data_IF_132543218098
#
_entry.id   IF_132543218098
#
_cell.length_a   1.000
_cell.length_b   1.000
_cell.length_c   1.000
_cell.angle_alpha   90.00
_cell.angle_beta   90.00
_cell.angle_gamma   90.00
#
_symmetry.space_group_name_H-M   'P 1'
#
loop_
_entity.id
_entity.type
_entity.pdbx_description
1 polymer ?
#
# COMPACT_ATOMS: atom_id res chain seq x y z
N UNK A 1 0.53 -12.28 22.26
CA UNK A 1 1.74 -11.56 22.25
C UNK A 1 2.20 -11.43 20.79
N UNK A 2 1.71 -12.60 19.72
CA UNK A 2 1.25 -12.16 18.51
C UNK A 2 0.90 -11.13 17.73
N UNK A 3 -0.14 -10.73 18.20
CA UNK A 3 -0.99 -9.55 17.49
C UNK A 3 -0.39 -7.99 18.27
N UNK A 4 0.42 -7.83 19.83
CA UNK A 4 1.12 -6.79 20.02
C UNK A 4 2.52 -6.61 18.94
N UNK A 5 3.23 -8.08 18.99
CA UNK A 5 4.41 -8.30 17.81
C UNK A 5 4.29 -7.52 16.36
N UNK A 6 3.17 -7.81 15.97
CA UNK A 6 2.73 -7.74 14.72
C UNK A 6 1.95 -6.14 14.37
N UNK A 7 1.13 -5.63 15.51
CA UNK A 7 1.08 -4.22 15.67
C UNK A 7 2.26 -3.46 15.66
N UNK A 8 3.25 -3.55 16.34
CA UNK A 8 4.30 -3.16 16.77
C UNK A 8 5.60 -3.18 15.62
N UNK A 9 5.00 -4.09 14.76
CA UNK A 9 6.29 -4.26 14.16
C UNK A 9 5.75 -3.25 12.49
N UNK A 10 4.26 -3.37 12.38
CA UNK A 10 3.12 -2.73 11.54
C UNK A 10 3.99 -0.97 11.66
N UNK A 11 4.69 -0.70 11.60
CA UNK A 11 4.55 0.90 11.61
C UNK A 11 3.67 1.50 10.87
N UNK A 12 2.50 2.47 11.66
CA UNK A 12 2.52 3.00 11.04
C UNK A 12 2.74 4.45 9.78
N UNK A 13 3.07 3.95 8.39
CA UNK A 13 3.71 4.52 7.67
C UNK A 13 3.06 5.65 7.51
N UNK A 14 3.01 6.83 7.99
CA UNK A 14 3.00 8.30 7.24
C UNK A 14 2.30 8.20 6.15
N UNK A 15 1.05 8.93 5.66
CA UNK A 15 0.68 9.72 3.92
C UNK A 15 0.03 10.74 5.03
N UNK A 16 0.86 11.65 4.49
CA UNK A 16 1.14 13.24 4.47
C UNK A 16 0.25 13.50 2.90
N UNK A 17 -0.46 15.05 3.36
CA UNK A 17 -0.88 15.58 2.54
C UNK A 17 -0.27 17.00 1.97
N UNK A 18 0.73 17.12 1.36
CA UNK A 18 1.50 17.56 0.84
C UNK A 18 0.96 18.69 -0.49
N UNK A 19 0.12 18.36 -0.73
CA UNK A 19 -1.21 18.89 -1.70
C UNK A 19 -0.34 18.41 -3.22
N UNK A 20 0.99 17.60 -3.03
CA UNK A 20 1.13 16.59 -4.52
C UNK A 20 1.28 15.31 -4.16
N UNK A 21 -0.29 14.73 -5.02
CA UNK A 21 -0.10 13.17 -4.93
C UNK A 21 0.90 12.52 -5.47
N UNK A 22 1.92 12.76 -6.10
CA UNK A 22 2.79 12.29 -6.85
C UNK A 22 4.26 12.39 -5.56
N UNK A 23 4.40 13.62 -5.00
CA UNK A 23 5.18 13.43 -4.19
C UNK A 23 4.62 12.68 -2.66
N UNK A 24 3.39 12.91 -2.14
CA UNK A 24 2.91 11.76 -1.00
C UNK A 24 3.27 10.61 -1.11
N UNK A 25 2.34 9.72 -2.55
CA UNK A 25 2.83 8.64 -2.73
C UNK A 25 4.40 8.15 -3.04
N UNK A 26 5.05 8.88 -3.75
CA UNK A 26 6.61 8.18 -3.57
C UNK A 26 6.96 8.78 -2.62
N UNK A 27 6.98 9.55 -1.35
CA UNK A 27 7.50 9.99 0.35
C UNK A 27 7.19 8.33 0.97
N UNK A 28 5.27 7.87 0.68
CA UNK A 28 5.44 6.56 1.24
C UNK A 28 5.83 5.37 0.86
N UNK A 29 6.06 5.24 -0.46
CA UNK A 29 6.54 3.84 -1.16
C UNK A 29 7.51 3.57 -0.82
N UNK A 30 8.80 5.11 -0.65
CA UNK A 30 9.70 5.22 0.00
C UNK A 30 10.17 4.31 0.97
N UNK A 31 8.96 4.99 2.08
CA UNK A 31 9.22 4.61 3.57
C UNK A 31 9.07 3.41 3.80
N UNK A 32 7.81 2.75 3.01
CA UNK A 32 7.94 1.25 2.66
C UNK A 32 8.71 0.52 2.49
N UNK A 33 9.73 1.02 1.51
CA UNK A 33 11.03 0.19 1.11
C UNK A 33 11.96 0.33 1.88
N UNK A 34 11.81 1.38 2.86
CA UNK A 34 13.00 1.64 3.40
C UNK A 34 12.75 0.51 5.01
N UNK A 35 11.70 1.02 5.37
CA UNK A 35 11.26 -0.49 6.49
C UNK A 35 11.13 -1.25 6.16
N UNK A 36 10.64 -2.14 5.25
CA UNK A 36 10.89 -3.14 4.74
C UNK A 36 12.25 -3.60 4.39
N UNK A 37 13.61 -3.30 4.15
CA UNK A 37 14.87 -3.20 4.61
C UNK A 37 15.39 -3.28 5.84
N UNK A 38 15.13 -3.13 6.63
CA UNK A 38 15.08 -3.23 8.41
C UNK A 38 15.13 -4.20 8.97
N UNK A 39 15.55 -4.51 10.11
CA UNK A 39 15.71 -5.99 10.93
C UNK A 39 14.26 -5.96 11.55
N UNK A 40 13.63 -4.93 11.98
CA UNK A 40 11.87 -5.02 12.30
C UNK A 40 11.00 -5.34 11.11
N UNK A 41 11.28 -4.62 9.77
CA UNK A 41 10.03 -5.12 8.64
C UNK A 41 10.53 -5.99 8.62
N UNK A 42 11.90 -6.99 8.19
CA UNK A 42 11.95 -8.17 7.88
C UNK A 42 11.88 -9.42 8.88
N UNK A 43 11.83 -8.74 9.98
CA UNK A 43 11.00 -10.02 10.93
C UNK A 43 9.77 -10.16 11.12
N UNK A 44 8.96 -8.69 10.91
CA UNK A 44 7.03 -8.67 10.44
C UNK A 44 7.20 -9.66 9.40
N UNK A 45 7.77 -9.43 7.99
CA UNK A 45 7.42 -10.47 7.25
C UNK A 45 7.57 -11.62 7.57
N UNK A 46 8.99 -12.04 8.06
CA UNK A 46 9.07 -14.00 7.97
C UNK A 46 7.90 -14.27 8.72
N UNK A 47 7.31 -13.50 10.16
CA UNK A 47 6.50 -13.84 10.79
C UNK A 47 5.07 -14.32 9.84
N UNK A 48 4.64 -12.97 9.33
CA UNK A 48 3.38 -13.01 8.39
C UNK A 48 3.35 -13.97 7.02
N UNK A 49 4.39 -14.53 6.77
CA UNK A 49 4.52 -14.84 5.33
C UNK A 49 4.94 -16.50 5.83
N UNK A 50 5.56 -16.79 7.26
CA UNK A 50 5.75 -18.09 7.91
C UNK A 50 4.26 -18.51 7.60
N UNK A 51 4.61 -20.20 8.69
CA UNK A 51 2.96 -21.04 9.02
C UNK A 51 2.41 -20.70 9.88
N UNK A 52 3.23 -19.71 10.50
CA UNK A 52 1.87 -19.20 11.33
C UNK A 52 1.41 -18.01 10.99
N UNK A 53 1.54 -17.39 9.70
CA UNK A 53 0.78 -16.69 9.05
C UNK A 53 -0.72 -16.94 8.94
N UNK A 54 -0.45 -18.25 8.60
CA UNK A 54 -1.93 -18.88 8.30
C UNK A 54 -3.11 -19.08 9.66
N UNK A 55 -2.14 -18.52 10.88
CA UNK A 55 -2.93 -18.92 12.04
C UNK A 55 -4.03 -17.97 11.62
N UNK A 56 -5.25 -18.34 12.48
CA UNK A 56 -6.41 -17.42 12.33
C UNK A 56 -6.26 -16.08 12.95
N UNK A 57 -5.60 -15.96 14.32
CA UNK A 57 -5.29 -14.41 14.79
C UNK A 57 -4.38 -14.15 13.90
N UNK A 58 -3.28 -14.56 13.15
CA UNK A 58 -2.46 -13.77 12.28
C UNK A 58 -2.85 -13.34 10.98
N UNK A 59 -3.74 -14.05 10.44
CA UNK A 59 -4.33 -13.39 9.05
C UNK A 59 -5.57 -11.98 9.77
N UNK A 60 -6.27 -12.39 10.93
CA UNK A 60 -7.07 -11.11 11.11
C UNK A 60 -6.15 -10.07 11.33
N UNK A 61 -5.26 -10.23 12.23
CA UNK A 61 -4.07 -8.90 11.98
C UNK A 61 -3.62 -8.54 11.03
N UNK A 62 -3.39 -9.30 10.18
CA UNK A 62 -2.97 -9.02 8.22
C UNK A 62 -3.76 -8.28 7.78
N UNK A 63 -4.91 -8.56 7.93
CA UNK A 63 -6.31 -7.85 7.44
C UNK A 63 -6.55 -6.65 8.25
N UNK A 64 -6.05 -6.30 9.43
CA UNK A 64 -6.59 -5.23 10.01
C UNK A 64 -5.58 -4.25 9.77
N UNK A 65 -4.43 -4.76 9.87
CA UNK A 65 -3.10 -3.83 8.93
C UNK A 65 -3.34 -3.20 7.82
N UNK A 66 -3.99 -4.16 7.34
CA UNK A 66 -4.16 -3.34 5.28
C UNK A 66 -4.75 -2.78 5.49
N UNK A 67 -6.42 -2.99 6.21
CA UNK A 67 -7.76 -2.26 6.32
C UNK A 67 -7.45 -0.76 6.56
N UNK A 68 -6.61 -0.68 8.36
CA UNK A 68 -6.09 0.70 8.23
C UNK A 68 -5.24 1.15 7.69
N UNK A 69 -4.22 0.89 6.66
CA UNK A 69 -3.62 1.57 5.87
C UNK A 69 -3.97 1.73 4.76
N UNK A 70 -5.57 1.43 4.23
CA UNK A 70 -6.22 1.96 3.10
C UNK A 70 -7.08 2.79 3.49
N UNK A 71 -7.52 2.58 4.82
CA UNK A 71 -8.46 3.94 5.60
C UNK A 71 -7.76 5.34 5.65
N UNK A 72 -6.90 5.04 5.76
CA UNK A 72 -5.66 6.53 5.88
C UNK A 72 -5.66 7.10 4.74
N UNK A 73 -5.27 6.31 3.76
CA UNK A 73 -5.72 6.87 2.59
C UNK A 73 -6.31 7.79 1.41
N UNK A 74 -7.89 7.19 2.01
CA UNK A 74 -8.98 8.07 2.21
C UNK A 74 -8.68 9.22 1.76
N UNK A 75 -8.61 10.18 3.36
CA UNK A 75 -8.46 11.90 3.17
C UNK A 75 -7.70 12.19 1.74
N UNK A 76 -6.45 11.52 1.70
CA UNK A 76 -5.59 12.23 0.84
C UNK A 76 -6.27 11.60 -0.74
N UNK A 77 -6.41 11.13 -1.27
CA UNK A 77 -7.29 10.60 -2.46
C UNK A 77 -8.20 10.99 -2.54
N UNK A 78 -9.61 11.29 -1.64
CA UNK A 78 -10.22 12.63 -2.02
C UNK A 78 -9.85 13.82 -1.93
N UNK A 79 -8.64 14.42 -0.90
CA UNK A 79 -8.28 15.97 -1.40
C UNK A 79 -7.58 15.68 -2.58
N UNK A 80 -7.24 15.10 -3.16
CA UNK A 80 -6.54 15.24 -4.40
C UNK A 80 -7.20 15.36 -5.67
N UNK A 81 -8.50 14.16 -5.27
CA UNK A 81 -10.16 14.41 -6.43
C UNK A 81 -10.37 15.81 -6.25
N UNK A 82 -10.30 16.57 -5.25
CA UNK A 82 -11.11 17.87 -5.06
C UNK A 82 -10.23 19.05 -5.72
N UNK A 83 -8.63 18.79 -5.71
CA UNK A 83 -8.07 19.28 -6.45
C UNK A 83 -7.72 19.16 -8.05
N UNK A 84 -8.79 17.86 -8.44
CA UNK A 84 -8.25 17.50 -9.62
C UNK A 84 -7.16 17.29 -10.15
N UNK A 85 -6.36 16.54 -9.24
CA UNK A 85 -4.96 15.89 -9.73
C UNK A 85 -5.44 14.53 -9.91
N UNK A 86 -6.15 13.91 -9.26
CA UNK A 86 -6.87 12.06 -9.98
C UNK A 86 -9.08 12.26 -10.34
N UNK A 87 -9.05 11.77 -11.16
CA UNK A 87 -10.39 11.51 -11.75
C UNK A 87 -11.35 10.96 -10.52
N UNK A 88 -12.78 11.69 -10.42
CA UNK A 88 -13.59 11.26 -9.60
C UNK A 88 -13.73 9.92 -10.05
N UNK A 89 -14.01 9.31 -8.93
CA UNK A 89 -14.11 7.71 -8.86
C UNK A 89 -12.74 6.80 -8.90
N UNK A 90 -11.67 7.75 -8.61
CA UNK A 90 -10.39 6.80 -8.30
C UNK A 90 -10.38 6.27 -6.69
N UNK A 91 -10.49 4.88 -6.60
CA UNK A 91 -10.74 3.94 -5.86
C UNK A 91 -9.92 4.15 -4.49
N UNK A 92 -9.36 4.81 -3.47
CA UNK A 92 -8.09 4.93 -2.63
C UNK A 92 -7.57 3.30 -2.34
N UNK A 93 -8.00 2.51 -1.81
CA UNK A 93 -7.62 1.33 -1.41
C UNK A 93 -7.04 0.51 -2.91
N UNK A 94 -8.12 0.45 -3.95
CA UNK A 94 -6.80 0.29 -5.65
C UNK A 94 -5.84 0.54 -5.63
N UNK A 95 -6.01 2.25 -5.66
CA UNK A 95 -4.35 3.08 -5.65
C UNK A 95 -3.34 2.59 -4.69
N UNK A 96 -3.55 2.44 -3.25
CA UNK A 96 -2.73 1.91 -2.48
C UNK A 96 -2.72 0.38 -2.98
N UNK A 97 -3.46 -0.17 -3.22
CA UNK A 97 -2.81 -1.73 -3.50
C UNK A 97 -1.84 -2.10 -4.79
N UNK A 98 -2.12 -0.57 -5.50
CA UNK A 98 -1.35 -0.50 -6.99
C UNK A 98 -0.03 -0.05 -7.14
N UNK A 99 -0.35 0.91 -5.50
CA UNK A 99 1.46 1.25 -5.30
C UNK A 99 2.33 0.35 -4.69
N UNK A 100 1.58 -0.93 -3.62
CA UNK A 100 2.20 -1.50 -2.89
C UNK A 100 2.52 -3.27 -3.02
N UNK A 101 1.70 -3.33 -4.32
CA UNK A 101 1.87 -5.19 -4.75
C UNK A 101 2.94 -5.12 -5.84
N UNK A 102 3.97 -4.33 -6.19
CA UNK A 102 4.82 -4.36 -7.49
C UNK A 102 5.75 -4.66 -6.15
N UNK A 103 6.19 -3.89 -4.96
CA UNK A 103 6.90 -3.92 -4.12
C UNK A 103 6.83 -5.30 -3.36
N UNK A 104 5.76 -5.70 -3.40
CA UNK A 104 5.63 -6.89 -2.01
C UNK A 104 6.22 -8.40 -3.27
N UNK A 105 5.31 -8.34 -4.65
CA UNK A 105 5.53 -9.32 -5.41
C UNK A 105 7.16 -9.47 -5.46
N UNK A 106 8.37 -8.18 -5.62
CA UNK A 106 9.17 -8.47 -5.77
C UNK A 106 10.14 -8.72 -4.41
N UNK A 107 9.92 -8.40 -3.72
CA UNK A 107 10.07 -9.04 -2.37
C UNK A 107 9.97 -10.64 -1.61
N UNK A 108 8.24 -11.29 -2.40
CA UNK A 108 7.63 -12.14 -1.52
C UNK A 108 7.92 -13.34 -2.42
N UNK A 109 8.16 -13.02 -3.82
CA UNK A 109 7.79 -14.02 -4.58
C UNK A 109 8.68 -14.53 -5.17
N UNK A 110 9.77 -13.39 -6.19
CA UNK A 110 10.91 -13.10 -6.91
C UNK A 110 11.88 -12.91 -5.73
N UNK A 111 11.67 -12.74 -4.96
CA UNK A 111 13.11 -12.73 -3.84
C UNK A 111 14.12 -11.82 -3.84
N UNK A 112 13.16 -10.54 -5.03
CA UNK A 112 14.20 -9.89 -5.66
C UNK A 112 14.77 -8.55 -4.45
N UNK A 113 15.97 -7.87 -4.67
CA UNK A 113 15.96 -6.64 -3.68
C UNK A 113 14.58 -5.66 -4.19
N UNK A 114 13.84 -4.93 -3.30
CA UNK A 114 13.67 -3.74 -3.21
C UNK A 114 14.26 -2.20 -2.57
N UNK A 115 14.49 -1.20 -3.76
CA UNK A 115 15.06 -0.21 -4.19
C UNK A 115 14.20 1.11 -4.09
N UNK A 116 14.47 2.31 -3.44
CA UNK A 116 14.06 3.48 -3.86
C UNK A 116 13.48 3.31 -5.08
N UNK A 117 13.54 3.24 -6.36
CA UNK A 117 13.91 3.20 -7.41
C UNK A 117 12.25 2.23 -8.09
N UNK A 118 12.33 1.25 -7.22
CA UNK A 118 11.22 0.47 -7.63
C UNK A 118 10.12 1.03 -7.06
N UNK A 119 10.29 1.56 -5.62
CA UNK A 119 8.96 2.50 -5.32
C UNK A 119 8.78 3.43 -5.91
N UNK A 120 9.80 4.42 -6.21
CA UNK A 120 9.20 5.23 -7.46
C UNK A 120 8.22 4.55 -8.88
N UNK A 121 8.85 3.67 -9.29
CA UNK A 121 8.38 3.33 -10.43
C UNK A 121 7.12 2.70 -9.96
N UNK A 122 6.38 2.05 -8.90
CA UNK A 122 5.46 1.00 -8.63
C UNK A 122 4.29 2.84 -8.84
N UNK A 123 4.63 3.75 -8.09
CA UNK A 123 3.96 4.99 -7.78
C UNK A 123 3.67 5.64 -9.22
N UNK A 124 4.54 5.66 -10.17
CA UNK A 124 4.15 5.92 -11.10
C UNK A 124 3.59 5.20 -11.91
N UNK A 125 3.49 3.76 -12.13
CA UNK A 125 2.55 3.02 -12.73
C UNK A 125 1.17 3.24 -12.20
N UNK A 126 1.27 3.08 -10.90
CA UNK A 126 -0.35 3.51 -10.09
C UNK A 126 -0.85 4.79 -10.78
N UNK A 127 -0.45 5.31 -10.52
CA UNK A 127 -0.71 6.87 -10.43
C UNK A 127 -1.41 6.92 -12.03
N UNK A 128 -0.23 6.89 -13.21
CA UNK A 128 -0.64 6.03 -14.57
C UNK A 128 -1.92 5.67 -14.88
N UNK A 129 -2.13 4.96 -14.27
CA UNK A 129 -3.48 3.86 -14.10
C UNK A 129 -4.97 4.53 -13.47
N UNK A 130 -4.46 4.81 -12.40
CA UNK A 130 -5.86 5.98 -12.04
C UNK A 130 -6.11 7.29 -12.44
N UNK A 131 -4.79 8.03 -13.26
CA UNK A 131 -5.20 8.77 -14.28
C UNK A 131 -5.72 8.62 -15.60
N UNK A 132 -5.35 7.21 -15.81
CA UNK A 132 -6.09 6.78 -16.80
C UNK A 132 -8.09 6.25 -16.35
N UNK A 133 -8.46 6.08 -15.35
CA UNK A 133 -9.16 5.83 -14.65
C UNK A 133 -9.39 4.19 -14.71
N UNK A 134 -8.57 3.43 -14.48
CA UNK A 134 -8.50 2.17 -14.56
C UNK A 134 -8.83 1.60 -13.40
N UNK A 135 -9.05 2.48 -11.73
CA UNK A 135 -8.68 2.09 -10.06
C UNK A 135 -10.12 2.57 -9.52
N UNK A 136 -11.36 2.14 -10.80
CA UNK A 136 -12.72 2.42 -10.51
C UNK A 136 -13.00 1.85 -9.05
N UNK A 137 -13.83 1.96 -7.91
CA UNK A 137 -14.58 1.43 -6.96
C UNK A 137 -15.55 0.57 -7.89
N UNK A 138 -15.01 -1.21 -7.03
CA UNK A 138 -15.58 -2.54 -7.41
C UNK A 138 -17.34 -2.05 -7.63
N UNK A 139 -17.71 -1.20 -7.28
CA UNK A 139 -19.28 -1.03 -7.77
C UNK A 139 -19.79 -0.20 -9.48
N UNK A 140 -18.26 0.62 -9.54
CA UNK A 140 -18.37 1.25 -11.42
C UNK A 140 -17.85 0.18 -11.99
N UNK A 141 -17.10 -0.93 -11.96
CA UNK A 141 -16.51 -1.66 -12.64
C UNK A 141 -17.34 -2.21 -13.90
N UNK A 142 -17.12 -1.30 -15.02
CA UNK A 142 -17.71 -1.75 -16.45
C UNK A 142 -17.79 -3.25 -17.41
N UNK A 143 -16.78 -4.25 -16.40
CA UNK A 143 -16.70 -5.54 -16.82
C UNK A 143 -18.22 -6.23 -15.97
N UNK A 144 -18.57 -5.63 -15.46
CA UNK A 144 -19.92 -6.05 -14.29
C UNK A 144 -21.13 -5.78 -14.66
N UNK A 145 -21.71 -5.03 -15.85
CA UNK A 145 -22.66 -4.28 -16.52
C UNK A 145 -23.10 -4.96 -17.82
#
# INVERSE_FOLDING_TARGET
MTDALIDMAATSLPLEDTQDIDADLRHFARLLVQWLNEPTGQAALAILWSDAGRLPQVTQAKHRLFADRFSRAEPLVHAAIARGQLPVGTDPAELIKAVIAPIYLRLLVTAEAVTPAVADTAVRIALNAARAGLLPSGDDDPAMT
#
